data_IF_706313665224
#
_entry.id   IF_706313665224
#
_cell.length_a   1.000
_cell.length_b   1.000
_cell.length_c   1.000
_cell.angle_alpha   90.00
_cell.angle_beta   90.00
_cell.angle_gamma   90.00
#
_symmetry.space_group_name_H-M   'P 1'
#
loop_
_entity.id
_entity.type
_entity.pdbx_description
1 polymer ?
#
# COMPACT_ATOMS: atom_id res chain seq x y z
N UNK A 1 31.37 26.44 -57.15
CA UNK A 1 31.08 24.77 -56.82
C UNK A 1 31.50 24.26 -55.54
N UNK A 2 32.79 24.87 -54.85
CA UNK A 2 32.90 24.03 -53.36
C UNK A 2 32.15 24.69 -52.06
N UNK A 3 31.99 26.01 -52.37
CA UNK A 3 31.11 26.67 -51.32
C UNK A 3 29.42 25.96 -51.06
N UNK A 4 28.84 25.52 -52.16
CA UNK A 4 27.97 25.02 -52.67
C UNK A 4 27.79 23.40 -51.91
N UNK A 5 28.65 23.25 -52.36
CA UNK A 5 29.23 21.35 -51.92
C UNK A 5 28.72 21.62 -50.34
N UNK A 6 29.99 22.30 -49.75
CA UNK A 6 29.76 22.34 -48.20
C UNK A 6 28.56 22.93 -47.83
N UNK A 7 27.78 23.34 -48.13
CA UNK A 7 26.18 24.06 -47.81
C UNK A 7 26.14 22.89 -47.43
N UNK A 8 25.37 22.32 -48.42
CA UNK A 8 24.96 20.82 -48.88
C UNK A 8 24.78 19.62 -47.71
N UNK A 9 26.78 19.70 -47.39
CA UNK A 9 26.88 18.75 -46.70
C UNK A 9 26.23 19.02 -45.34
N UNK A 10 27.07 20.37 -44.98
CA UNK A 10 26.44 20.44 -43.40
C UNK A 10 25.00 20.32 -43.30
N UNK A 11 23.96 21.20 -44.18
CA UNK A 11 22.89 20.73 -44.12
C UNK A 11 22.09 19.37 -44.11
N UNK A 12 22.69 18.60 -44.93
CA UNK A 12 22.75 17.14 -44.59
C UNK A 12 23.09 16.28 -43.47
N UNK A 13 23.63 16.83 -42.31
CA UNK A 13 24.24 16.26 -41.20
C UNK A 13 23.85 17.31 -40.29
N UNK A 14 23.16 18.38 -40.42
CA UNK A 14 22.07 18.97 -39.05
C UNK A 14 20.80 17.97 -39.42
N UNK A 15 20.12 18.14 -40.75
CA UNK A 15 18.95 17.16 -40.88
C UNK A 15 19.16 15.51 -40.24
N UNK A 16 20.56 14.71 -40.57
CA UNK A 16 20.82 13.55 -40.04
C UNK A 16 21.07 13.43 -38.38
N UNK A 17 21.77 14.92 -38.01
CA UNK A 17 21.84 14.61 -36.23
C UNK A 17 20.11 15.32 -35.66
N UNK A 18 19.30 16.23 -36.60
CA UNK A 18 17.70 16.33 -36.12
C UNK A 18 16.99 14.67 -36.06
N UNK A 19 17.12 14.16 -37.27
CA UNK A 19 16.37 12.53 -37.07
C UNK A 19 16.83 11.59 -36.27
N UNK A 20 18.49 11.73 -35.81
CA UNK A 20 19.04 11.25 -34.84
C UNK A 20 18.25 11.01 -33.15
N UNK A 21 18.00 12.68 -32.97
CA UNK A 21 17.85 13.14 -31.77
C UNK A 21 16.23 13.37 -31.37
N UNK A 22 15.92 13.05 -32.51
CA UNK A 22 14.11 12.93 -32.95
C UNK A 22 13.29 11.65 -33.60
N UNK A 23 14.53 10.54 -33.41
CA UNK A 23 13.82 9.32 -33.53
C UNK A 23 13.14 9.06 -32.33
N UNK A 24 11.76 9.34 -32.57
CA UNK A 24 10.92 8.79 -31.54
C UNK A 24 11.28 7.18 -31.20
N UNK A 25 11.76 7.09 -29.87
CA UNK A 25 12.40 6.23 -29.52
C UNK A 25 10.61 5.30 -29.42
N UNK A 26 11.05 4.04 -30.17
CA UNK A 26 9.53 3.48 -30.50
C UNK A 26 9.28 2.76 -28.97
N UNK A 27 8.98 3.86 -27.91
CA UNK A 27 8.52 3.56 -26.46
C UNK A 27 6.99 2.33 -26.75
N UNK A 28 7.64 1.19 -26.38
CA UNK A 28 6.44 0.10 -26.27
C UNK A 28 5.48 0.80 -25.81
N UNK A 29 4.62 1.32 -26.94
CA UNK A 29 3.38 1.86 -26.13
C UNK A 29 2.41 0.99 -25.51
N UNK A 30 3.27 0.77 -24.36
CA UNK A 30 2.19 0.08 -22.70
C UNK A 30 0.63 1.16 -23.07
N UNK A 31 -0.17 0.43 -23.73
CA UNK A 31 -1.29 1.53 -23.65
C UNK A 31 -2.25 0.89 -22.65
N UNK A 32 -2.40 1.79 -21.86
CA UNK A 32 -3.36 1.38 -20.49
C UNK A 32 -4.88 1.76 -21.66
N UNK A 33 -5.63 1.06 -21.45
CA UNK A 33 -7.01 0.27 -22.32
C UNK A 33 -7.96 0.69 -21.03
N UNK A 34 -8.80 1.71 -21.17
CA UNK A 34 -9.75 1.00 -19.75
C UNK A 34 -10.87 0.24 -20.66
N UNK A 35 -11.04 -0.77 -20.50
CA UNK A 35 -12.25 -1.89 -21.19
C UNK A 35 -13.21 -1.96 -19.77
N UNK A 36 -14.41 -1.74 -19.63
CA UNK A 36 -15.54 -1.75 -18.57
C UNK A 36 -15.35 -1.39 -17.07
N UNK A 37 -14.26 -0.06 -17.33
CA UNK A 37 -13.74 0.28 -15.90
C UNK A 37 -12.26 0.03 -15.16
N UNK A 38 -12.38 -0.63 -16.26
CA UNK A 38 -10.62 -1.31 -15.48
C UNK A 38 -9.68 -0.75 -16.39
N UNK A 39 -8.25 -0.76 -16.05
CA UNK A 39 -7.05 -0.69 -16.51
C UNK A 39 -6.58 -1.31 -16.51
N UNK A 40 -6.27 -2.11 -17.95
CA UNK A 40 -5.50 -3.18 -18.23
C UNK A 40 -4.28 -2.67 -19.19
N UNK A 41 -3.13 -3.61 -19.15
CA UNK A 41 -1.89 -3.25 -19.38
C UNK A 41 -1.77 -4.27 -20.86
N UNK A 42 -2.08 -3.50 -21.75
CA UNK A 42 -2.06 -4.55 -23.28
C UNK A 42 -0.97 -4.06 -23.93
N UNK A 43 0.04 -5.26 -24.78
CA UNK A 43 1.17 -5.12 -25.83
C UNK A 43 1.27 -5.95 -26.68
N UNK A 44 0.62 -5.20 -27.64
CA UNK A 44 0.60 -5.88 -29.10
C UNK A 44 -0.62 -7.07 -28.74
N UNK A 45 -1.44 -6.22 -28.39
CA UNK A 45 -3.19 -7.35 -28.25
C UNK A 45 -2.93 -8.56 -27.18
N UNK A 46 -2.27 -8.49 -26.22
CA UNK A 46 -2.09 -9.95 -25.30
C UNK A 46 -2.11 -8.81 -24.11
N UNK A 47 -2.71 -9.28 -23.27
CA UNK A 47 -2.80 -8.69 -21.93
C UNK A 47 -1.53 -9.21 -21.13
N UNK A 48 -0.94 -8.15 -21.01
CA UNK A 48 0.52 -8.54 -20.16
C UNK A 48 0.29 -8.49 -18.49
N UNK A 49 -0.66 -8.08 -18.11
CA UNK A 49 -0.85 -8.39 -16.36
C UNK A 49 -2.02 -8.55 -16.19
N UNK A 50 -2.40 -9.44 -15.97
CA UNK A 50 -4.02 -9.81 -14.59
C UNK A 50 -3.32 -9.58 -13.63
N UNK A 51 -4.43 -8.43 -12.80
CA UNK A 51 -4.50 -8.03 -11.72
C UNK A 51 -5.00 -9.38 -11.00
N UNK A 52 -4.56 -9.32 -9.82
CA UNK A 52 -4.92 -10.54 -8.66
C UNK A 52 -5.92 -10.30 -8.34
N UNK A 53 -7.03 -11.32 -7.90
CA UNK A 53 -8.44 -11.14 -8.10
C UNK A 53 -8.75 -10.72 -6.60
N UNK A 54 -7.98 -10.54 -5.61
CA UNK A 54 -8.19 -10.10 -4.23
C UNK A 54 -7.99 -8.64 -4.16
N UNK A 55 -6.54 -8.27 -5.11
CA UNK A 55 -6.83 -6.56 -5.35
C UNK A 55 -7.84 -6.63 -6.24
N UNK A 56 -8.87 -6.87 -7.36
CA UNK A 56 -9.73 -6.91 -7.99
C UNK A 56 -11.40 -6.56 -6.82
N UNK A 57 -11.50 -7.76 -6.01
CA UNK A 57 -12.35 -7.65 -5.07
C UNK A 57 -12.41 -6.44 -4.48
N UNK A 58 -10.78 -6.46 -3.43
CA UNK A 58 -11.07 -5.19 -2.22
C UNK A 58 -10.58 -3.52 -2.75
N UNK A 59 -9.93 -3.84 -4.11
CA UNK A 59 -10.01 -2.29 -3.75
C UNK A 59 -10.73 -1.37 -5.07
N UNK A 60 -11.27 -0.60 -5.04
CA UNK A 60 -12.07 0.25 -5.92
C UNK A 60 -10.94 1.52 -6.65
N UNK A 61 -10.87 1.34 -7.60
CA UNK A 61 -10.22 2.02 -8.70
C UNK A 61 -10.79 3.33 -9.41
N UNK A 62 -9.94 4.59 -9.39
CA UNK A 62 -9.03 5.21 -8.67
C UNK A 62 -9.14 5.01 -7.27
N UNK A 63 -7.66 4.81 -6.78
CA UNK A 63 -7.68 4.71 -4.99
C UNK A 63 -7.77 6.07 -4.88
N UNK A 64 -8.26 7.16 -5.15
CA UNK A 64 -8.11 8.56 -4.94
C UNK A 64 -9.13 8.77 -4.01
N UNK A 65 -9.03 9.23 -2.90
CA UNK A 65 -9.82 10.45 -2.46
C UNK A 65 -9.01 10.63 -1.21
N UNK A 66 -7.68 11.39 -1.85
CA UNK A 66 -6.75 11.77 -0.78
C UNK A 66 -5.85 10.60 0.58
N UNK A 67 -6.74 9.75 0.31
CA UNK A 67 -6.41 8.50 1.80
C UNK A 67 -6.18 7.52 1.21
N UNK A 68 -5.58 6.49 1.68
CA UNK A 68 -5.55 4.49 1.52
C UNK A 68 -5.14 4.35 0.70
N UNK A 69 -3.72 4.89 0.26
CA UNK A 69 -2.68 4.81 -0.78
C UNK A 69 -2.33 2.93 -0.11
N UNK A 70 -2.04 3.06 1.09
CA UNK A 70 -1.72 1.59 1.55
C UNK A 70 -2.66 0.52 1.08
N UNK A 71 -3.60 0.71 0.96
CA UNK A 71 -4.74 -0.91 1.01
C UNK A 71 -3.85 -1.43 0.11
N UNK A 72 -3.31 -1.09 -1.68
CA UNK A 72 -2.79 -2.28 -2.28
C UNK A 72 -1.57 -2.45 -1.16
N UNK A 73 -1.02 -2.19 -0.74
CA UNK A 73 0.35 -3.04 -0.03
C UNK A 73 -0.83 -3.56 1.05
N UNK A 74 -1.64 -3.61 1.76
CA UNK A 74 -1.89 -4.37 2.65
C UNK A 74 -2.49 -5.62 2.21
N UNK A 75 -3.06 -5.60 1.23
CA UNK A 75 -3.72 -6.64 0.47
C UNK A 75 -2.67 -7.42 -0.62
N UNK A 76 -1.73 -7.11 -1.03
CA UNK A 76 -0.38 -7.70 -1.56
C UNK A 76 0.68 -8.36 -0.18
N UNK A 77 0.15 -8.06 0.91
CA UNK A 77 1.03 -8.60 2.06
C UNK A 77 -0.15 -9.45 2.65
N UNK A 78 -1.02 -9.16 2.94
CA UNK A 78 -2.29 -10.35 3.01
C UNK A 78 -2.17 -11.73 2.37
N UNK A 79 -2.14 -11.46 0.65
CA UNK A 79 -1.99 -12.52 0.17
C UNK A 79 -0.85 -13.61 -0.12
N UNK A 80 0.48 -12.30 0.43
CA UNK A 80 1.79 -13.29 0.31
C UNK A 80 1.71 -14.35 2.08
N UNK A 81 1.45 -13.48 3.01
CA UNK A 81 1.59 -14.20 4.35
C UNK A 81 0.68 -15.39 4.12
N UNK A 82 -0.93 -15.27 3.30
CA UNK A 82 -1.58 -16.36 3.25
C UNK A 82 -2.15 -16.50 4.26
N UNK A 83 -2.11 -16.57 5.74
CA UNK A 83 -2.37 -17.43 7.43
C UNK A 83 -1.60 -16.45 8.70
N UNK A 84 -2.11 -16.82 9.49
CA UNK A 84 -1.57 -16.49 10.77
C UNK A 84 -2.23 -14.65 11.25
N UNK A 85 -1.77 -14.61 12.21
CA UNK A 85 -2.71 -13.11 12.88
C UNK A 85 -2.04 -11.99 12.53
N UNK A 86 -2.73 -10.93 12.60
CA UNK A 86 -2.93 -9.58 11.70
C UNK A 86 -2.85 -8.90 12.97
N UNK A 87 -2.00 -7.45 13.04
CA UNK A 87 -1.83 -6.25 13.82
C UNK A 87 -2.38 -5.40 13.19
N UNK A 88 -3.43 -4.52 13.28
CA UNK A 88 -3.47 -3.08 13.05
C UNK A 88 -2.87 -2.15 14.27
N UNK A 89 -1.78 -1.54 14.31
CA UNK A 89 -2.30 -0.06 15.28
C UNK A 89 -2.64 1.01 14.68
N UNK A 90 -3.66 1.72 14.79
CA UNK A 90 -4.17 2.60 14.09
C UNK A 90 -5.30 2.50 13.40
N UNK A 91 -6.56 2.26 13.96
CA UNK A 91 -7.90 2.03 13.45
C UNK A 91 -8.44 3.59 12.45
N UNK A 92 -9.02 3.12 11.66
CA UNK A 92 -9.30 4.68 10.60
C UNK A 92 -10.45 4.20 8.86
N UNK A 93 -11.15 5.09 8.66
CA UNK A 93 -12.14 4.69 7.34
C UNK A 93 -11.43 3.85 6.26
N UNK A 94 -10.22 3.92 6.29
CA UNK A 94 -9.81 3.07 4.98
C UNK A 94 -8.73 1.86 5.18
N UNK A 95 -8.23 1.51 6.45
CA UNK A 95 -7.17 0.14 6.54
C UNK A 95 -8.20 -0.35 7.19
N UNK A 96 -9.61 -0.73 8.38
CA UNK A 96 -9.92 -0.93 9.23
C UNK A 96 -11.28 -2.30 8.73
N UNK A 97 -11.77 -1.57 8.29
CA UNK A 97 -12.78 -2.50 7.10
C UNK A 97 -12.48 -3.28 6.03
N UNK A 98 -10.70 -2.76 5.63
CA UNK A 98 -10.48 -3.61 4.60
C UNK A 98 -9.84 -4.87 5.96
N UNK A 99 -9.07 -4.53 6.27
CA UNK A 99 -8.18 -5.80 7.29
C UNK A 99 -9.44 -6.17 7.91
N UNK A 100 -10.56 -5.92 8.37
CA UNK A 100 -11.43 -6.78 9.04
C UNK A 100 -12.24 -7.78 8.07
N UNK A 101 -12.25 -7.32 6.74
CA UNK A 101 -12.75 -8.48 5.60
C UNK A 101 -11.61 -8.90 5.35
N UNK A 102 -10.81 -8.52 4.78
CA UNK A 102 -9.91 -10.16 4.61
C UNK A 102 -9.51 -10.57 5.89
N UNK A 103 -9.26 -10.59 6.55
CA UNK A 103 -9.30 -11.32 7.64
C UNK A 103 -10.18 -12.44 7.88
N UNK A 104 -11.62 -11.47 8.09
CA UNK A 104 -12.46 -12.58 7.70
C UNK A 104 -12.51 -14.06 6.85
N UNK A 105 -12.33 -13.50 5.23
CA UNK A 105 -12.48 -14.26 3.94
C UNK A 105 -11.22 -15.42 4.30
N UNK A 106 -10.10 -15.18 5.05
CA UNK A 106 -8.58 -15.89 5.21
C UNK A 106 -8.77 -16.49 6.45
N UNK A 107 -10.35 -16.22 7.18
CA UNK A 107 -10.04 -16.70 9.14
C UNK A 107 -9.02 -16.61 9.52
N UNK A 108 -8.15 -15.52 9.76
CA UNK A 108 -7.69 -15.20 9.90
C UNK A 108 -7.78 -14.04 11.65
N UNK A 109 -6.72 -14.73 12.52
CA UNK A 109 -6.91 -13.74 14.01
C UNK A 109 -6.52 -12.13 13.21
N UNK A 110 -7.69 -11.03 13.60
CA UNK A 110 -7.11 -9.78 13.66
C UNK A 110 -7.21 -8.80 14.69
N UNK A 111 -5.88 -8.33 15.17
CA UNK A 111 -6.39 -7.40 16.44
C UNK A 111 -6.04 -5.86 15.82
N UNK A 112 -7.03 -5.49 16.59
CA UNK A 112 -6.75 -4.07 15.33
C UNK A 112 -7.07 -2.94 16.88
N UNK A 113 -5.95 -2.24 17.11
CA UNK A 113 -5.51 -1.41 18.33
C UNK A 113 -5.52 0.51 18.48
N UNK A 114 -6.50 1.02 18.88
CA UNK A 114 -6.49 2.35 18.59
C UNK A 114 -6.45 3.25 19.96
N UNK A 115 -5.68 4.39 20.31
CA UNK A 115 -5.44 5.35 21.32
C UNK A 115 -6.71 5.84 21.02
N UNK A 116 -7.65 6.40 20.09
CA UNK A 116 -8.72 7.08 20.60
C UNK A 116 -10.01 6.54 20.39
N UNK A 117 -10.52 6.19 21.86
CA UNK A 117 -12.02 5.55 21.82
C UNK A 117 -13.09 5.78 20.78
N UNK A 118 -12.95 7.19 19.92
CA UNK A 118 -14.11 7.05 18.85
C UNK A 118 -13.65 5.94 17.56
N UNK A 119 -13.13 5.84 17.67
CA UNK A 119 -12.53 4.79 16.43
C UNK A 119 -12.61 3.71 17.22
N UNK A 120 -12.68 3.21 18.43
CA UNK A 120 -12.58 1.57 18.59
C UNK A 120 -14.02 1.56 19.22
N UNK A 121 -15.05 2.51 19.40
CA UNK A 121 -16.38 2.27 19.36
C UNK A 121 -17.38 2.42 18.00
N UNK A 122 -16.57 3.53 17.11
CA UNK A 122 -17.19 3.28 15.79
C UNK A 122 -17.26 1.81 15.09
N UNK A 123 -16.10 1.12 15.37
CA UNK A 123 -16.00 0.22 14.68
C UNK A 123 -16.26 -1.41 15.62
N UNK A 124 -17.08 -1.07 16.95
CA UNK A 124 -17.19 -1.88 17.98
C UNK A 124 -17.93 -2.85 17.21
N UNK A 125 -18.57 -2.86 16.10
CA UNK A 125 -19.76 -3.96 15.31
C UNK A 125 -18.88 -5.22 14.51
N UNK A 126 -17.68 -5.19 14.65
CA UNK A 126 -16.58 -5.64 13.97
C UNK A 126 -15.87 -7.01 14.89
N UNK A 127 -16.15 -6.57 16.02
CA UNK A 127 -15.62 -7.90 17.48
C UNK A 127 -16.73 -8.58 17.98
N UNK A 128 -18.13 -8.77 17.25
CA UNK A 128 -19.22 -9.20 17.73
C UNK A 128 -18.89 -10.30 17.28
N UNK A 129 -19.88 -11.38 17.81
CA UNK A 129 -19.86 -13.40 18.15
C UNK A 129 -19.46 -13.54 16.38
N UNK A 130 -18.60 -14.58 16.41
CA UNK A 130 -18.24 -14.93 14.61
C UNK A 130 -17.32 -14.32 13.96
N UNK A 131 -16.36 -13.16 14.68
CA UNK A 131 -15.53 -12.90 14.02
C UNK A 131 -14.38 -13.20 14.86
N UNK A 132 -13.35 -13.58 14.16
CA UNK A 132 -11.60 -13.34 14.72
C UNK A 132 -11.01 -11.90 15.25
N UNK A 133 -11.78 -11.32 15.09
CA UNK A 133 -11.29 -9.49 15.36
C UNK A 133 -11.48 -9.32 16.69
N UNK A 134 -10.79 -9.02 17.31
CA UNK A 134 -10.60 -7.83 18.49
C UNK A 134 -10.33 -6.77 18.18
N UNK A 135 -10.73 -6.06 19.33
CA UNK A 135 -10.38 -4.31 19.11
C UNK A 135 -9.71 -4.01 21.08
N UNK A 136 -8.71 -3.61 20.55
CA UNK A 136 -7.91 -3.15 21.80
C UNK A 136 -7.84 -1.49 21.99
N UNK A 137 -8.50 -0.86 23.42
CA UNK A 137 -8.17 0.53 23.48
C UNK A 137 -6.28 0.73 24.10
N UNK A 138 -5.90 1.41 23.51
CA UNK A 138 -4.26 2.01 24.29
C UNK A 138 -4.49 3.28 24.61
N UNK A 139 -4.18 3.50 25.76
CA UNK A 139 -4.45 4.61 26.39
C UNK A 139 -3.35 5.52 26.27
N UNK A 140 -2.96 6.73 25.50
CA UNK A 140 -1.53 7.33 25.39
C UNK A 140 -1.33 8.81 26.02
N UNK A 141 -0.82 8.66 27.29
CA UNK A 141 -0.03 10.05 28.26
C UNK A 141 0.90 10.64 28.00
N UNK A 142 1.72 10.58 27.27
CA UNK A 142 2.52 10.79 26.86
C UNK A 142 2.71 11.08 25.19
N UNK A 143 3.68 12.58 24.77
CA UNK A 143 3.28 13.10 23.76
C UNK A 143 4.25 11.29 23.04
N UNK A 144 5.50 10.60 23.60
CA UNK A 144 6.32 9.46 23.03
C UNK A 144 5.70 8.30 22.53
N UNK A 145 4.17 8.24 23.15
CA UNK A 145 3.53 7.20 23.00
C UNK A 145 4.04 6.23 23.16
N UNK A 146 5.03 5.98 24.91
CA UNK A 146 5.46 4.59 25.06
C UNK A 146 4.56 3.39 25.70
N UNK A 147 3.30 3.97 25.76
CA UNK A 147 2.26 3.44 25.79
C UNK A 147 2.06 2.13 24.97
N UNK A 148 2.28 2.20 23.52
CA UNK A 148 2.02 1.32 22.82
C UNK A 148 2.84 0.22 23.14
N UNK A 149 4.06 0.26 23.65
CA UNK A 149 5.05 -0.84 23.66
C UNK A 149 4.45 -1.31 25.12
N UNK A 150 4.02 -0.68 26.09
CA UNK A 150 3.50 -1.36 27.23
C UNK A 150 2.14 -1.52 27.53
N UNK A 151 1.80 -1.85 26.11
CA UNK A 151 -0.20 -2.51 25.88
C UNK A 151 0.11 -3.82 25.84
N UNK A 152 1.12 -5.00 25.77
CA UNK A 152 1.02 -6.14 25.65
C UNK A 152 0.77 -6.49 24.31
N UNK A 153 0.42 -5.97 23.21
CA UNK A 153 0.48 -6.36 22.01
C UNK A 153 1.42 -7.43 21.54
N UNK A 154 2.67 -7.05 21.42
CA UNK A 154 3.69 -7.75 21.13
C UNK A 154 3.90 -9.20 22.09
N UNK A 155 3.19 -9.61 23.27
CA UNK A 155 3.31 -11.02 24.13
C UNK A 155 1.81 -12.02 22.93
N UNK A 156 1.08 -11.20 22.86
CA UNK A 156 -0.21 -12.12 22.42
C UNK A 156 0.13 -12.91 21.18
N UNK A 157 1.22 -12.39 20.27
CA UNK A 157 1.13 -13.53 19.07
C UNK A 157 2.67 -13.28 18.50
N UNK A 158 2.63 -14.66 17.55
CA UNK A 158 3.84 -13.78 16.24
C UNK A 158 3.10 -13.69 15.17
N UNK A 159 2.94 -12.37 15.10
CA UNK A 159 2.14 -11.56 14.24
C UNK A 159 2.68 -11.65 13.04
N UNK A 160 2.54 -12.05 11.70
CA UNK A 160 2.19 -12.79 10.61
C UNK A 160 2.52 -10.93 10.11
N UNK A 161 1.46 -10.21 9.83
CA UNK A 161 1.06 -9.02 9.07
C UNK A 161 1.06 -7.90 10.52
N UNK A 162 1.71 -6.85 10.41
CA UNK A 162 1.83 -5.82 11.07
C UNK A 162 1.38 -3.94 10.07
N UNK A 163 0.36 -3.73 10.60
CA UNK A 163 0.64 -2.24 10.02
C UNK A 163 0.67 -1.34 10.79
N UNK A 164 1.21 -0.29 10.63
CA UNK A 164 1.29 0.78 11.53
C UNK A 164 0.72 2.22 11.10
N UNK A 165 0.16 2.56 11.72
CA UNK A 165 -0.37 4.19 11.26
C UNK A 165 -0.89 4.67 12.37
N UNK A 166 -0.75 4.14 13.66
CA UNK A 166 -1.44 5.01 14.96
C UNK A 166 -0.83 6.32 14.93
N UNK A 167 -1.24 7.00 16.12
CA UNK A 167 -0.93 8.41 16.98
C UNK A 167 0.18 8.16 18.48
N UNK A 168 1.05 8.87 18.61
CA UNK A 168 2.00 9.85 17.87
C UNK A 168 2.72 9.14 16.83
N UNK A 169 2.95 10.26 15.73
CA UNK A 169 3.40 9.41 14.29
C UNK A 169 4.50 9.19 14.83
N UNK A 170 5.35 10.17 15.93
CA UNK A 170 6.96 9.86 16.24
C UNK A 170 7.35 8.65 16.78
N UNK A 171 6.02 7.72 17.69
CA UNK A 171 6.20 6.59 17.65
C UNK A 171 7.15 5.72 16.70
N UNK A 172 5.78 5.23 15.46
CA UNK A 172 5.45 4.77 14.34
C UNK A 172 7.08 3.99 14.39
N UNK A 173 7.96 4.54 14.21
CA UNK A 173 9.85 4.21 13.53
C UNK A 173 10.07 3.10 14.86
N UNK A 174 9.63 3.40 16.45
CA UNK A 174 10.26 2.56 17.14
C UNK A 174 9.14 1.28 17.25
N UNK A 175 8.03 1.18 17.16
CA UNK A 175 6.83 0.10 16.62
C UNK A 175 7.38 -0.57 15.54
N UNK A 176 8.16 0.13 14.65
CA UNK A 176 8.65 -0.76 13.15
C UNK A 176 9.49 -1.30 13.45
N UNK A 177 10.29 -0.93 14.41
CA UNK A 177 11.64 -1.68 14.84
C UNK A 177 11.24 -2.66 15.97
N UNK A 178 10.49 -2.72 16.82
CA UNK A 178 10.56 -4.00 17.81
C UNK A 178 9.63 -4.61 16.88
N UNK A 179 8.84 -4.81 15.57
CA UNK A 179 7.87 -6.01 15.25
C UNK A 179 8.80 -6.46 13.95
N UNK A 180 9.62 -5.32 13.08
CA UNK A 180 10.67 -6.53 12.12
C UNK A 180 11.23 -7.46 12.27
N UNK A 181 11.45 -7.48 13.73
CA UNK A 181 12.52 -9.10 14.24
C UNK A 181 11.21 -9.89 14.46
N UNK A 182 9.96 -9.86 14.28
CA UNK A 182 9.04 -10.55 15.29
C UNK A 182 7.50 -10.80 13.78
N UNK A 183 7.75 -10.36 12.89
CA UNK A 183 7.22 -10.50 11.96
C UNK A 183 7.33 -10.49 10.27
N UNK A 184 6.32 -11.58 9.56
CA UNK A 184 6.88 -11.48 8.26
C UNK A 184 7.28 -10.73 7.47
N UNK A 185 5.92 -9.63 7.61
CA UNK A 185 5.72 -8.34 7.00
C UNK A 185 5.05 -7.22 8.24
N UNK A 186 5.96 -6.51 8.37
CA UNK A 186 5.33 -5.12 8.82
C UNK A 186 5.52 -3.79 7.36
N UNK A 187 4.22 -2.89 7.41
CA UNK A 187 3.83 -1.95 6.53
C UNK A 187 3.64 -0.47 7.64
N UNK A 188 4.45 0.33 7.68
CA UNK A 188 4.85 1.44 7.90
C UNK A 188 3.75 2.39 7.31
N UNK A 189 3.06 3.29 7.57
CA UNK A 189 2.10 4.44 6.95
C UNK A 189 3.03 5.88 7.74
N UNK A 190 2.74 7.15 6.60
CA UNK A 190 3.28 8.13 6.81
C UNK A 190 4.75 7.77 6.98
N UNK A 191 5.90 7.96 6.06
CA UNK A 191 7.14 7.87 6.52
C UNK A 191 8.01 8.69 6.57
N UNK A 192 6.90 9.97 6.24
CA UNK A 192 7.83 10.97 6.09
C UNK A 192 8.65 12.10 7.50
N UNK A 193 9.46 12.28 6.74
CA UNK A 193 10.12 12.99 8.09
C UNK A 193 9.70 14.43 8.58
N UNK A 194 8.94 14.62 9.67
CA UNK A 194 8.93 16.09 10.17
C UNK A 194 9.92 17.13 10.30
#
# INVERSE_FOLDING_TARGET
>A
MKLFISIVVSIISLIAIFYLIFIPIKINKNQLKKIEQQLEIIEDDKLLIKWNPMIREHLKFPLTNDYGSHSIVLVAALCATKSGPILELGMGAASSPLLHRLALEQKRFLLSADSDRRWINYFSSFAVNNTFHELKYVEIKSEMGIEWATSNLEDYRNWTVVFIDHRPGSRRQFDLMSYSHRSDVVILHDTEIN
#
